data_IF_211489166890
#
_entry.id   IF_211489166890
#
_cell.length_a   1.000
_cell.length_b   1.000
_cell.length_c   1.000
_cell.angle_alpha   90.00
_cell.angle_beta   90.00
_cell.angle_gamma   90.00
#
_symmetry.space_group_name_H-M   'P 1'
#
loop_
_entity.id
_entity.type
_entity.pdbx_description
1 polymer ?
#
# COMPACT_ATOMS: atom_id res chain seq x y z
N UNK A 1 -14.75 3.67 -16.51
CA UNK A 1 -13.73 2.86 -16.34
C UNK A 1 -14.42 1.25 -14.98
N UNK A 2 -14.12 0.30 -15.89
CA UNK A 2 -14.59 -1.05 -15.03
C UNK A 2 -13.58 -1.30 -14.34
N UNK A 3 -12.45 -1.54 -14.70
CA UNK A 3 -11.51 -2.20 -13.47
C UNK A 3 -11.63 -2.47 -12.12
N UNK A 4 -11.35 -1.14 -11.60
CA UNK A 4 -10.64 -1.28 -10.20
C UNK A 4 -11.47 -1.85 -9.19
N UNK A 5 -12.79 -1.59 -9.30
CA UNK A 5 -13.99 -1.63 -8.47
C UNK A 5 -14.26 -2.95 -8.22
N UNK A 6 -13.87 -3.57 -9.28
CA UNK A 6 -14.38 -5.61 -9.27
C UNK A 6 -13.34 -6.03 -9.06
N UNK A 7 -11.96 -5.45 -8.97
CA UNK A 7 -10.77 -5.66 -8.32
C UNK A 7 -10.63 -5.93 -6.94
N UNK A 8 -11.07 -4.45 -6.79
CA UNK A 8 -11.19 -4.12 -4.97
C UNK A 8 -12.14 -5.08 -3.80
N UNK A 9 -13.67 -5.47 -4.78
CA UNK A 9 -14.01 -6.45 -3.98
C UNK A 9 -13.33 -8.31 -4.45
N UNK A 10 -13.16 -8.01 -5.21
CA UNK A 10 -11.91 -9.49 -5.07
C UNK A 10 -11.51 -9.68 -4.21
N UNK A 11 -10.14 -8.75 -4.36
CA UNK A 11 -9.42 -8.97 -3.18
C UNK A 11 -10.11 -8.72 -1.70
N UNK A 12 -10.79 -7.97 -1.80
CA UNK A 12 -11.35 -7.77 0.02
C UNK A 12 -11.68 -9.46 0.30
N UNK A 13 -12.63 -9.81 -0.36
CA UNK A 13 -13.67 -11.32 -0.29
C UNK A 13 -11.95 -12.45 -0.33
N UNK A 14 -11.05 -12.36 -1.57
CA UNK A 14 -9.76 -13.18 -1.42
C UNK A 14 -9.21 -13.21 0.07
N UNK A 15 -8.96 -11.94 0.79
CA UNK A 15 -7.62 -11.69 1.61
C UNK A 15 -8.76 -12.48 2.90
N UNK A 16 -10.13 -11.76 3.24
CA UNK A 16 -10.85 -12.51 4.21
C UNK A 16 -10.68 -14.43 4.24
N UNK A 17 -11.02 -14.75 2.84
CA UNK A 17 -11.08 -16.41 2.47
C UNK A 17 -10.04 -16.63 2.65
N UNK A 18 -8.35 -16.23 2.67
CA UNK A 18 -6.90 -16.63 2.50
C UNK A 18 -7.09 -16.54 4.61
N UNK A 19 -7.29 -15.81 4.96
CA UNK A 19 -7.24 -15.34 6.55
C UNK A 19 -7.95 -16.78 7.27
N UNK A 20 -9.32 -17.29 6.88
CA UNK A 20 -9.88 -18.13 7.56
C UNK A 20 -9.50 -19.31 7.24
N UNK A 21 -8.61 -19.80 5.93
CA UNK A 21 -7.94 -21.22 5.78
C UNK A 21 -6.51 -21.10 6.51
N UNK A 22 -6.09 -20.49 6.85
CA UNK A 22 -4.58 -20.64 6.87
C UNK A 22 -3.74 -18.72 7.86
N UNK A 23 -5.00 -17.88 8.28
CA UNK A 23 -4.17 -16.88 8.98
C UNK A 23 -3.63 -16.21 8.03
N UNK A 24 -3.15 -14.97 8.77
CA UNK A 24 -2.55 -13.76 8.39
C UNK A 24 -1.53 -13.60 7.52
N UNK A 25 -0.48 -14.87 7.94
CA UNK A 25 0.41 -15.35 7.56
C UNK A 25 0.27 -16.06 5.97
N UNK A 26 -0.91 -16.53 5.89
CA UNK A 26 -1.43 -17.28 4.01
C UNK A 26 -1.97 -15.68 3.24
N UNK A 27 -2.21 -14.74 3.83
CA UNK A 27 -2.57 -13.77 3.00
C UNK A 27 -1.37 -12.74 2.56
N UNK A 28 -0.50 -12.06 3.90
CA UNK A 28 1.13 -12.03 3.48
C UNK A 28 1.66 -12.85 1.87
N UNK A 29 1.07 -14.46 1.98
CA UNK A 29 2.09 -14.91 1.59
C UNK A 29 1.78 -14.73 -0.51
N UNK A 30 0.38 -14.50 -0.06
CA UNK A 30 -0.56 -14.37 -1.39
C UNK A 30 -0.32 -12.77 -2.05
N UNK A 31 0.08 -11.93 -1.02
CA UNK A 31 0.50 -10.61 -1.61
C UNK A 31 1.61 -10.60 -2.37
N UNK A 32 2.81 -11.24 -1.59
CA UNK A 32 3.97 -11.56 -2.03
C UNK A 32 4.38 -12.24 -3.50
N UNK A 33 3.50 -13.83 -3.54
CA UNK A 33 3.25 -14.51 -4.54
C UNK A 33 2.80 -13.94 -5.76
N UNK A 34 1.98 -13.97 -5.47
CA UNK A 34 0.30 -13.87 -6.18
C UNK A 34 0.09 -11.92 -6.68
N UNK A 35 0.30 -11.13 -6.24
CA UNK A 35 0.22 -9.78 -6.01
C UNK A 35 1.92 -9.69 -7.12
N UNK A 36 3.08 -9.38 -6.01
CA UNK A 36 4.21 -8.88 -5.97
C UNK A 36 4.79 -9.54 -7.76
N UNK A 37 4.87 -10.57 -7.89
CA UNK A 37 5.36 -11.54 -8.79
C UNK A 37 4.86 -11.92 -9.45
N UNK A 38 3.34 -12.17 -9.75
CA UNK A 38 2.82 -12.56 -11.06
C UNK A 38 1.52 -11.14 -11.43
N UNK A 39 0.95 -11.00 -10.89
CA UNK A 39 -0.03 -9.98 -11.34
C UNK A 39 0.56 -8.38 -11.63
N UNK A 40 1.33 -7.92 -10.62
CA UNK A 40 2.05 -6.53 -10.78
C UNK A 40 3.45 -6.98 -11.56
N UNK A 41 3.79 -8.01 -12.15
CA UNK A 41 4.87 -8.21 -12.35
C UNK A 41 5.29 -7.06 -13.63
N UNK A 42 4.62 -6.35 -14.37
CA UNK A 42 5.18 -5.23 -15.29
C UNK A 42 4.93 -4.46 -14.42
N UNK A 43 4.82 -3.14 -13.73
CA UNK A 43 5.28 -2.80 -12.73
C UNK A 43 6.94 -3.01 -11.96
N UNK A 44 6.98 -4.37 -11.48
CA UNK A 44 8.10 -4.69 -11.18
C UNK A 44 9.07 -3.96 -12.54
N UNK A 45 9.28 -4.64 -13.98
CA UNK A 45 9.96 -4.59 -14.69
C UNK A 45 10.41 -3.09 -14.90
N UNK A 46 9.21 -2.31 -14.76
CA UNK A 46 9.02 -1.00 -14.95
C UNK A 46 9.98 -0.06 -14.40
N UNK A 47 9.94 -0.82 -13.45
CA UNK A 47 10.55 -0.18 -11.76
C UNK A 47 11.95 -0.17 -12.00
N UNK A 48 12.14 -1.31 -12.03
CA UNK A 48 13.49 -2.05 -12.16
C UNK A 48 14.39 -1.03 -13.33
N UNK A 49 13.53 -1.20 -14.10
CA UNK A 49 14.18 -0.62 -15.94
C UNK A 49 14.57 0.59 -15.43
N UNK A 50 13.61 1.81 -14.85
CA UNK A 50 13.30 3.06 -15.09
C UNK A 50 13.49 3.62 -13.68
N UNK A 51 13.54 2.97 -12.49
CA UNK A 51 13.82 3.66 -11.36
C UNK A 51 12.10 4.48 -11.03
N UNK A 52 12.97 5.97 -10.67
CA UNK A 52 11.69 7.01 -10.36
C UNK A 52 10.55 7.14 -11.32
N UNK A 53 11.43 7.67 -12.81
CA UNK A 53 10.68 7.23 -13.87
C UNK A 53 9.47 6.38 -14.39
N UNK A 54 9.81 5.22 -13.81
CA UNK A 54 9.30 4.26 -13.76
C UNK A 54 7.88 4.09 -12.97
N UNK A 55 8.43 4.11 -11.53
CA UNK A 55 6.94 4.80 -10.36
C UNK A 55 6.27 6.05 -11.17
N UNK A 56 6.82 7.28 -11.70
CA UNK A 56 5.85 8.24 -12.30
C UNK A 56 4.67 7.47 -13.68
N UNK A 57 5.79 6.80 -14.13
CA UNK A 57 4.87 6.41 -15.62
C UNK A 57 3.84 5.54 -15.04
N UNK A 58 4.04 4.63 -13.90
CA UNK A 58 2.97 3.19 -13.49
C UNK A 58 2.33 4.28 -12.47
N UNK A 59 2.54 4.50 -11.60
CA UNK A 59 1.34 5.19 -10.88
C UNK A 59 0.28 6.90 -10.87
N UNK A 60 1.19 7.16 -11.93
CA UNK A 60 0.85 8.80 -12.27
C UNK A 60 -0.66 8.21 -13.15
N UNK A 61 -0.60 7.65 -14.18
CA UNK A 61 -1.99 7.08 -15.00
C UNK A 61 -3.20 6.43 -14.30
N UNK A 62 -2.32 5.14 -13.32
CA UNK A 62 -3.30 4.23 -12.95
C UNK A 62 -3.68 5.14 -11.85
N UNK A 63 -3.46 5.84 -10.82
CA UNK A 63 -4.42 6.70 -10.07
C UNK A 63 -4.82 7.52 -10.36
N UNK A 64 -4.74 8.44 -11.29
CA UNK A 64 -5.72 9.28 -12.20
C UNK A 64 -6.91 9.00 -12.76
N UNK A 65 -6.44 7.64 -13.27
CA UNK A 65 -8.11 6.43 -13.98
C UNK A 65 -8.72 6.42 -13.07
N UNK A 66 -8.13 5.98 -11.98
CA UNK A 66 -9.13 5.29 -10.86
C UNK A 66 -9.73 6.35 -9.78
N UNK A 67 -9.44 7.37 -10.32
CA UNK A 67 -9.95 8.87 -9.79
C UNK A 67 -9.81 9.40 -8.65
N UNK A 68 -8.72 8.58 -7.92
CA UNK A 68 -7.75 8.92 -6.76
C UNK A 68 -7.48 10.01 -6.44
N UNK A 69 -7.78 10.98 -5.27
CA UNK A 69 -7.23 12.11 -4.40
C UNK A 69 -6.15 12.04 -3.97
N UNK A 70 -5.08 12.81 -4.78
CA UNK A 70 -4.03 12.74 -3.78
C UNK A 70 -2.72 13.75 -4.65
N UNK A 71 -1.52 14.17 -4.00
CA UNK A 71 -0.73 14.92 -4.15
C UNK A 71 0.57 14.05 -4.46
N UNK A 72 1.14 14.52 -5.67
CA UNK A 72 2.58 13.70 -5.62
C UNK A 72 3.64 14.39 -5.62
N UNK A 73 4.55 13.97 -5.05
CA UNK A 73 6.05 15.16 -5.47
C UNK A 73 6.88 13.77 -6.30
N UNK A 74 7.29 14.20 -7.25
CA UNK A 74 8.73 13.35 -7.69
C UNK A 74 9.91 14.70 -7.85
N UNK A 75 10.74 13.79 -7.56
CA UNK A 75 12.14 14.88 -7.79
C UNK A 75 13.01 13.72 -8.78
N UNK A 76 14.47 14.01 -8.22
CA UNK A 76 15.46 12.81 -9.06
C UNK A 76 15.83 11.66 -7.94
N UNK A 77 15.52 11.56 -6.99
CA UNK A 77 15.77 11.06 -6.02
C UNK A 77 14.36 10.58 -5.36
N UNK A 78 13.65 11.28 -5.30
CA UNK A 78 11.82 11.07 -4.48
C UNK A 78 10.67 10.98 -5.34
N UNK A 79 10.11 9.92 -5.07
CA UNK A 79 8.88 9.85 -5.77
C UNK A 79 8.11 9.43 -4.59
N UNK A 80 7.04 10.58 -3.58
CA UNK A 80 5.86 10.29 -3.22
C UNK A 80 4.51 10.45 -3.41
N UNK A 81 3.50 9.93 -2.86
CA UNK A 81 2.20 9.89 -2.76
C UNK A 81 1.78 10.50 -1.51
N UNK A 82 1.10 11.16 -1.17
CA UNK A 82 0.07 11.67 -0.28
C UNK A 82 -1.60 11.18 -0.34
N UNK A 83 -2.06 10.22 -0.24
CA UNK A 83 -3.03 9.99 -1.07
C UNK A 83 -4.32 10.11 0.16
N UNK A 84 -4.96 11.26 0.31
CA UNK A 84 -6.54 12.05 0.67
C UNK A 84 -7.61 11.27 0.47
N UNK A 85 -7.63 10.19 -0.81
CA UNK A 85 -9.27 9.77 -1.13
C UNK A 85 -8.15 8.18 -1.88
N UNK A 86 -8.06 7.02 -1.29
CA UNK A 86 -7.85 6.11 -2.30
C UNK A 86 -8.88 5.28 -3.05
N UNK A 87 -9.19 4.99 -4.08
CA UNK A 87 -10.12 4.59 -5.27
C UNK A 87 -10.64 2.76 -4.60
N UNK A 88 -9.60 1.96 -4.20
CA UNK A 88 -9.71 1.05 -3.19
C UNK A 88 -10.76 0.99 -1.98
N UNK A 89 -9.79 1.79 -1.38
CA UNK A 89 -10.22 1.24 0.27
C UNK A 89 -11.76 2.54 0.39
N UNK A 90 -11.47 3.16 -0.48
CA UNK A 90 -12.47 4.12 -0.40
C UNK A 90 -13.94 3.67 -0.81
N UNK A 91 -13.93 3.06 -2.01
CA UNK A 91 -14.65 1.64 -2.46
C UNK A 91 -15.18 0.60 -1.66
N UNK A 92 -15.06 0.29 -1.06
CA UNK A 92 -15.19 -0.68 0.20
C UNK A 92 -15.66 0.33 1.21
N UNK A 93 -14.92 1.08 2.02
CA UNK A 93 -15.94 1.97 2.41
C UNK A 93 -17.51 2.01 2.21
N UNK A 94 -17.15 2.84 0.69
CA UNK A 94 -18.89 3.40 0.58
C UNK A 94 -19.38 2.95 0.55
N UNK A 95 -19.35 0.99 0.46
CA UNK A 95 -20.19 0.26 -0.37
C UNK A 95 -20.80 -0.78 0.54
N UNK A 96 -19.93 -0.44 1.96
CA UNK A 96 -19.92 -1.36 3.07
C UNK A 96 -19.67 -2.80 3.05
N UNK A 97 -18.45 -2.95 1.99
CA UNK A 97 -18.11 -4.21 1.39
C UNK A 97 -16.42 -4.56 2.70
N UNK A 98 -16.42 -3.91 3.49
CA UNK A 98 -15.24 -4.09 4.37
C UNK A 98 -15.34 -5.43 5.23
N UNK A 99 -14.76 -6.28 5.32
CA UNK A 99 -14.58 -7.52 5.77
C UNK A 99 -13.69 -7.43 6.18
N UNK A 100 -12.36 -7.43 5.32
CA UNK A 100 -10.55 -8.40 6.06
C UNK A 100 -10.18 -6.53 6.28
N UNK A 101 -9.74 -6.40 7.73
CA UNK A 101 -9.92 -5.54 8.70
C UNK A 101 -8.50 -4.99 7.92
N UNK A 102 -7.42 -5.57 7.44
CA UNK A 102 -5.85 -5.19 7.26
C UNK A 102 -5.50 -4.78 5.85
N UNK A 103 -6.76 -5.07 4.63
CA UNK A 103 -6.90 -4.59 3.59
C UNK A 103 -5.89 -3.40 3.41
N UNK A 104 -5.54 -2.19 3.73
CA UNK A 104 -4.82 -1.76 3.48
C UNK A 104 -3.39 -1.82 3.25
N UNK A 105 -2.74 -2.98 3.75
CA UNK A 105 -1.22 -3.65 4.06
C UNK A 105 -1.06 -4.08 2.95
N UNK A 106 -1.94 -4.62 1.96
CA UNK A 106 -1.80 -5.60 0.88
C UNK A 106 -0.90 -4.85 -0.03
N UNK A 107 -1.11 -3.04 -0.32
CA UNK A 107 -0.35 -1.98 -1.03
C UNK A 107 0.97 -2.38 -0.43
N UNK A 108 1.69 -2.12 0.46
CA UNK A 108 3.02 -2.80 1.36
C UNK A 108 3.26 -4.10 1.06
N UNK A 109 2.46 -5.09 1.10
CA UNK A 109 2.49 -6.58 0.85
C UNK A 109 3.58 -6.85 -0.29
N UNK A 110 3.65 -6.22 -1.50
CA UNK A 110 3.30 -5.78 -2.78
C UNK A 110 4.48 -5.17 -3.35
N UNK A 111 4.07 -3.89 -3.17
CA UNK A 111 5.30 -2.63 -2.90
C UNK A 111 6.72 -2.70 -2.55
N UNK A 112 6.75 -3.42 -1.72
CA UNK A 112 7.90 -3.24 -0.41
C UNK A 112 8.64 -4.02 -0.73
N UNK A 113 8.68 -5.62 -1.20
CA UNK A 113 9.23 -6.28 -1.91
C UNK A 113 9.58 -5.55 -3.31
N UNK A 114 9.39 -5.05 -4.26
CA UNK A 114 9.40 -4.34 -5.53
C UNK A 114 10.56 -3.64 -4.79
N UNK A 115 10.44 -2.42 -3.92
CA UNK A 115 10.92 -1.22 -3.75
C UNK A 115 12.11 -1.53 -2.86
N UNK A 116 12.23 -2.95 -2.59
CA UNK A 116 13.99 -3.39 -2.08
C UNK A 116 14.96 -3.99 -3.52
N UNK A 117 13.56 -4.78 -3.93
CA UNK A 117 14.58 -5.40 -5.65
C UNK A 117 15.05 -4.27 -6.18
N UNK A 118 14.56 -3.29 -6.67
CA UNK A 118 14.47 -1.89 -7.09
C UNK A 118 15.95 -1.13 -6.46
N UNK A 119 16.13 -1.76 -5.40
CA UNK A 119 17.03 -0.59 -4.58
C UNK A 119 16.72 0.52 -4.15
N UNK A 120 15.50 0.79 -3.43
CA UNK A 120 14.66 1.97 -2.86
C UNK A 120 14.36 1.21 -1.49
N UNK A 121 14.31 2.13 -0.64
CA UNK A 121 13.50 2.28 0.37
C UNK A 121 12.36 2.74 0.43
N UNK A 122 11.47 2.55 1.39
CA UNK A 122 9.36 3.15 1.21
C UNK A 122 9.38 3.63 2.57
N UNK A 123 9.01 4.36 3.03
CA UNK A 123 8.42 5.11 4.02
C UNK A 123 6.89 5.12 4.24
N UNK A 124 6.30 4.19 4.72
CA UNK A 124 4.54 4.57 4.47
C UNK A 124 4.09 4.60 6.34
N UNK A 125 2.17 5.10 6.06
CA UNK A 125 1.82 5.48 7.06
C UNK A 125 0.28 5.16 6.28
N UNK A 126 -0.89 4.17 6.67
CA UNK A 126 -1.84 4.84 7.21
C UNK A 126 -3.71 4.65 7.64
N UNK A 127 -4.04 5.08 7.33
CA UNK A 127 -5.55 5.23 8.71
C UNK A 127 -6.61 3.59 8.44
N UNK A 128 -6.18 2.56 7.34
CA UNK A 128 -7.95 1.86 7.14
C UNK A 128 -8.77 2.74 6.90
N UNK A 129 -8.89 4.17 6.53
CA UNK A 129 -9.78 4.89 6.36
C UNK A 129 -9.79 5.69 4.77
N UNK A 130 -9.21 4.88 4.21
CA UNK A 130 -8.90 5.31 2.38
C UNK A 130 -7.66 6.06 2.42
N UNK A 131 -6.72 6.71 3.80
CA UNK A 131 -5.60 7.55 3.71
C UNK A 131 -4.57 7.49 3.88
N UNK A 132 -3.86 6.95 2.68
CA UNK A 132 -1.76 7.06 3.63
C UNK A 132 -0.75 7.72 2.73
N UNK A 133 -0.14 7.68 3.42
CA UNK A 133 0.99 8.06 2.52
C UNK A 133 2.46 7.53 1.96
N UNK A 134 3.32 7.24 1.01
CA UNK A 134 4.22 6.75 0.86
C UNK A 134 5.28 7.27 -0.09
N UNK A 135 6.67 7.24 0.64
CA UNK A 135 7.68 7.94 0.08
C UNK A 135 8.72 6.94 -0.52
N UNK A 136 9.23 6.47 -1.57
CA UNK A 136 10.32 5.90 -2.18
C UNK A 136 11.88 6.89 -2.29
N UNK A 137 12.67 6.40 -1.88
CA UNK A 137 14.18 6.79 -2.26
C UNK A 137 15.12 5.92 -2.13
N UNK A 138 16.26 6.57 -3.18
CA UNK A 138 17.10 5.10 -3.00
C UNK A 138 17.84 4.89 -1.88
N UNK A 139 18.10 3.96 -1.75
CA UNK A 139 18.66 3.37 -0.23
C UNK A 139 20.12 3.94 0.34
N UNK A 140 20.44 4.69 -0.67
CA UNK A 140 21.57 5.95 0.25
C UNK A 140 21.15 7.02 1.03
N UNK A 141 19.98 7.19 0.87
CA UNK A 141 19.38 8.45 1.37
C UNK A 141 18.37 7.72 2.68
N UNK A 142 19.10 7.62 3.45
CA UNK A 142 18.65 7.13 4.87
C UNK A 142 17.17 7.88 5.85
N UNK A 143 17.48 8.96 5.39
CA UNK A 143 16.70 9.90 6.31
C UNK A 143 15.24 9.83 6.21
N UNK A 144 14.66 9.23 7.19
CA UNK A 144 12.88 8.83 7.20
C UNK A 144 12.15 9.70 6.47
N UNK A 145 11.11 9.96 6.05
CA UNK A 145 10.02 10.83 5.20
C UNK A 145 9.38 10.83 6.82
N UNK A 146 8.88 12.17 6.56
CA UNK A 146 7.88 12.30 7.64
C UNK A 146 6.40 12.42 6.90
N UNK A 147 5.25 12.06 7.84
CA UNK A 147 3.91 12.28 7.05
C UNK A 147 3.60 13.14 7.55
N UNK A 148 2.44 13.63 6.30
CA UNK A 148 1.62 14.92 6.08
C UNK A 148 0.41 14.88 7.22
N UNK A 149 0.49 16.19 7.19
CA UNK A 149 -0.10 16.81 8.32
C UNK A 149 -1.46 16.42 8.28
N UNK A 150 -2.07 16.59 7.11
CA UNK A 150 -3.23 15.94 6.64
C UNK A 150 -4.08 14.33 6.87
N UNK A 151 -3.08 13.55 7.11
CA UNK A 151 -3.66 12.01 7.15
C UNK A 151 -3.42 12.34 8.64
N UNK A 152 -3.35 12.76 9.75
CA UNK A 152 -3.98 12.94 11.03
C UNK A 152 -4.88 13.26 11.56
N UNK A 153 -6.18 13.55 10.70
CA UNK A 153 -6.99 13.84 11.34
C UNK A 153 -8.24 12.67 11.30
N UNK A 154 -8.04 11.58 10.74
CA UNK A 154 -9.19 10.28 10.41
C UNK A 154 -8.55 9.45 11.42
N UNK A 155 -9.45 9.01 12.30
CA UNK A 155 -9.14 7.79 13.29
C UNK A 155 -8.94 6.62 12.20
N UNK A 156 -7.99 5.48 12.95
CA UNK A 156 -8.27 4.43 12.39
C UNK A 156 -9.15 3.47 12.46
N UNK A 157 -9.87 2.91 11.04
CA UNK A 157 -10.92 2.41 10.91
C UNK A 157 -11.05 1.17 11.71
N UNK A 158 -10.08 0.45 12.42
CA UNK A 158 -9.92 -0.72 13.33
C UNK A 158 -10.07 -0.58 14.86
N UNK A 159 -10.19 0.51 15.25
CA UNK A 159 -10.33 1.08 16.87
C UNK A 159 -12.48 1.75 16.65
N UNK A 160 -12.84 1.30 15.72
CA UNK A 160 -14.41 1.47 15.73
C UNK A 160 -14.72 0.22 16.25
N UNK A 161 -15.84 0.37 17.99
CA UNK A 161 -16.16 -0.63 18.08
C UNK A 161 -16.96 -1.98 17.52
N UNK A 162 -17.38 -1.48 16.41
CA UNK A 162 -18.43 -2.53 15.54
C UNK A 162 -16.94 -3.51 14.75
N UNK A 163 -16.30 -2.92 14.28
CA UNK A 163 -14.87 -3.65 13.79
C UNK A 163 -14.62 -4.87 14.49
N UNK A 164 -15.26 -6.02 13.89
CA UNK A 164 -14.40 -7.41 14.93
C UNK A 164 -13.54 -7.92 14.07
N UNK A 165 -11.85 -8.06 14.77
CA UNK A 165 -10.64 -8.56 14.24
C UNK A 165 -9.59 -9.41 15.06
N UNK A 166 -9.55 -10.50 15.21
CA UNK A 166 -8.31 -10.89 15.86
C UNK A 166 -6.79 -10.73 15.26
N UNK A 167 -6.66 -9.12 14.64
CA UNK A 167 -5.29 -8.97 14.15
C UNK A 167 -5.03 -7.80 14.28
N UNK A 168 -4.05 -7.67 15.23
CA UNK A 168 -3.69 -5.97 15.37
C UNK A 168 -2.77 -5.38 14.92
N UNK A 169 -1.86 -6.38 14.56
CA UNK A 169 -0.54 -5.35 13.10
C UNK A 169 -1.33 -4.43 12.30
N UNK A 170 -0.66 -3.56 12.17
CA UNK A 170 -1.00 -2.66 11.24
C UNK A 170 0.36 -2.15 10.54
N UNK A 171 0.53 -1.91 9.37
CA UNK A 171 1.63 -1.08 8.55
C UNK A 171 2.16 -0.12 8.97
N UNK A 172 2.49 0.79 9.90
CA UNK A 172 3.11 2.56 10.25
C UNK A 172 4.11 3.17 9.14
N UNK A 173 5.12 2.08 8.84
CA UNK A 173 6.05 2.70 8.59
C UNK A 173 6.91 1.25 7.69
N UNK A 174 7.19 1.62 6.25
CA UNK A 174 8.46 0.47 5.86
C UNK A 174 9.35 0.90 5.85
N UNK A 175 10.74 0.82 6.58
CA UNK A 175 11.95 0.99 6.35
C UNK A 175 12.26 -0.06 6.05
N UNK A 176 13.51 -0.52 4.64
CA UNK A 176 14.43 -1.72 4.84
C UNK A 176 13.81 -2.65 5.62
N UNK A 177 13.16 -4.02 5.23
CA UNK A 177 12.95 -5.07 6.25
C UNK A 177 14.71 -5.64 6.57
N UNK A 178 15.63 -5.41 6.44
CA UNK A 178 17.27 -5.46 6.34
C UNK A 178 17.45 -4.65 7.21
N UNK A 179 16.99 -3.59 7.96
CA UNK A 179 17.27 -2.39 8.54
C UNK A 179 16.81 -2.84 9.78
N UNK A 180 17.48 -3.75 11.05
CA UNK A 180 17.47 -4.12 12.05
C UNK A 180 17.57 -3.17 13.65
N UNK A 181 17.61 -1.74 13.55
CA UNK A 181 17.86 -1.06 14.26
C UNK A 181 16.65 -0.80 14.37
N UNK A 182 15.23 -0.58 13.31
CA UNK A 182 13.69 0.26 13.68
C UNK A 182 12.98 -0.97 14.81
N UNK A 183 13.52 -1.51 15.56
CA UNK A 183 12.64 -1.96 16.55
C UNK A 183 13.60 -1.48 17.88
N UNK A 184 12.98 -0.97 18.38
CA UNK A 184 13.86 -0.35 19.93
C UNK A 184 12.65 0.52 20.27
#
# INVERSE_FOLDING_TARGET
MIGCYDFCGHYEWTFEWLRQLGGHDLVKAYWDEAIHRDSQTHAVYLIMGKGIEGMKEYWGPTLADEGAVYERTVTEDVFRIDMHECPSKGFLIHNGLEQYRDYCDHCMGWIGPLMKTAGFVIDHEHNHCGQCWWEMRRKSDATPASAPAALSGRGDVRLRPDWNSDHTDHYERATDPDDKTAVS
#
